data_IF_707824403346
#
_entry.id   IF_707824403346
#
_cell.length_a   1.000
_cell.length_b   1.000
_cell.length_c   1.000
_cell.angle_alpha   90.00
_cell.angle_beta   90.00
_cell.angle_gamma   90.00
#
_symmetry.space_group_name_H-M   'P 1'
#
loop_
_entity.id
_entity.type
_entity.pdbx_description
1 polymer ?
#
# COMPACT_ATOMS: atom_id res chain seq x y z
N UNK A 1 -3.27 -35.53 2.12
CA UNK A 1 -4.22 -34.02 3.06
C UNK A 1 -4.81 -34.53 4.17
N UNK A 2 -4.84 -33.88 5.34
CA UNK A 2 -5.53 -34.14 6.90
C UNK A 2 -7.12 -33.18 6.78
N UNK A 3 -7.43 -34.60 7.52
CA UNK A 3 -9.18 -34.32 7.71
C UNK A 3 -9.44 -32.71 7.81
N UNK A 4 -8.82 -31.77 8.55
CA UNK A 4 -9.21 -30.42 9.24
C UNK A 4 -8.79 -29.73 7.58
N UNK A 5 -7.90 -29.97 6.94
CA UNK A 5 -8.12 -29.47 5.45
C UNK A 5 -8.89 -29.13 4.90
N UNK A 6 -9.97 -30.65 4.33
CA UNK A 6 -10.85 -30.54 3.45
C UNK A 6 -12.05 -30.29 4.44
N UNK A 7 -12.25 -30.15 5.25
CA UNK A 7 -13.64 -29.69 6.33
C UNK A 7 -13.60 -28.17 5.69
N UNK A 8 -12.29 -26.93 5.92
CA UNK A 8 -12.44 -25.98 5.88
C UNK A 8 -12.78 -25.62 4.47
N UNK A 9 -12.21 -26.19 3.28
CA UNK A 9 -12.46 -25.82 1.55
C UNK A 9 -14.17 -25.90 1.75
N UNK A 10 -14.47 -27.08 1.97
CA UNK A 10 -16.13 -26.98 1.64
C UNK A 10 -17.11 -26.08 2.95
N UNK A 11 -16.53 -25.62 4.19
CA UNK A 11 -17.20 -24.63 4.64
C UNK A 11 -16.97 -23.05 3.93
N UNK A 12 -16.19 -23.49 3.20
CA UNK A 12 -15.73 -21.97 2.50
C UNK A 12 -16.51 -22.34 0.72
N UNK A 13 -17.33 -23.19 0.70
CA UNK A 13 -17.57 -23.57 -0.64
C UNK A 13 -16.34 -23.49 -2.00
N UNK A 14 -15.63 -24.10 -1.40
CA UNK A 14 -14.20 -24.23 -2.30
C UNK A 14 -14.42 -26.03 -2.67
N UNK A 15 -14.38 -26.19 -3.86
CA UNK A 15 -14.08 -27.68 -4.31
C UNK A 15 -12.53 -27.89 -4.62
N UNK A 16 -11.93 -29.14 -4.04
CA UNK A 16 -10.46 -29.47 -4.49
C UNK A 16 -11.04 -30.49 -5.29
N UNK A 17 -10.08 -30.46 -6.76
CA UNK A 17 -9.88 -31.06 -7.98
C UNK A 17 -8.26 -31.08 -8.14
N UNK A 18 -7.82 -32.50 -8.12
CA UNK A 18 -6.77 -32.48 -8.73
C UNK A 18 -5.82 -33.81 -7.59
N UNK A 19 -5.64 -35.35 -7.78
CA UNK A 19 -5.19 -36.19 -6.74
C UNK A 19 -4.84 -37.47 -7.62
N UNK A 20 -3.53 -37.55 -8.37
CA UNK A 20 -3.04 -38.61 -9.08
C UNK A 20 -1.74 -38.61 -8.37
N UNK A 21 -1.19 -39.95 -7.88
CA UNK A 21 -0.09 -40.12 -6.64
C UNK A 21 0.95 -40.40 -7.88
N UNK A 22 1.54 -39.71 -8.61
CA UNK A 22 2.60 -39.65 -9.40
C UNK A 22 3.53 -38.82 -9.90
N UNK A 23 4.44 -37.67 -9.56
CA UNK A 23 5.24 -36.89 -10.40
C UNK A 23 4.56 -35.67 -9.99
N UNK A 24 4.44 -34.77 -8.88
CA UNK A 24 4.63 -33.48 -8.78
C UNK A 24 5.16 -32.84 -7.34
N UNK A 25 5.63 -31.64 -7.53
CA UNK A 25 6.01 -31.01 -6.10
C UNK A 25 4.74 -30.72 -5.08
N UNK A 26 5.02 -30.72 -3.97
CA UNK A 26 4.10 -30.95 -2.79
C UNK A 26 3.84 -29.79 -2.20
N UNK A 27 4.04 -28.69 -3.07
CA UNK A 27 3.79 -27.44 -2.56
C UNK A 27 2.79 -25.98 -3.24
N UNK A 28 1.96 -26.73 -3.63
CA UNK A 28 0.78 -25.76 -4.26
C UNK A 28 0.23 -25.27 -3.03
N UNK A 29 0.83 -24.13 -2.23
CA UNK A 29 0.57 -23.65 -2.05
C UNK A 29 -0.20 -22.30 -2.77
N UNK A 30 -1.85 -21.93 -2.42
CA UNK A 30 -2.31 -20.74 -2.64
C UNK A 30 -2.23 -19.73 -1.60
N UNK A 31 -2.00 -18.56 -1.64
CA UNK A 31 -2.17 -17.57 -0.59
C UNK A 31 -3.54 -16.72 -0.96
N UNK A 32 -4.68 -16.40 -0.12
CA UNK A 32 -5.49 -15.76 -0.54
C UNK A 32 -5.57 -14.51 0.64
N UNK A 33 -5.43 -13.19 0.66
CA UNK A 33 -5.32 -12.31 0.68
C UNK A 33 -6.73 -11.42 0.69
N UNK A 34 -7.27 -11.28 1.74
CA UNK A 34 -8.96 -10.60 1.57
C UNK A 34 -8.39 -9.19 2.30
N UNK A 35 -8.50 -7.73 1.86
CA UNK A 35 -8.68 -6.89 2.40
C UNK A 35 -10.00 -6.13 3.18
N UNK A 36 -10.20 -6.23 3.78
CA UNK A 36 -11.70 -5.32 4.53
C UNK A 36 -11.41 -4.14 4.44
N UNK A 37 -12.24 -2.53 4.37
CA UNK A 37 -12.13 -2.01 4.50
C UNK A 37 -13.43 -1.01 4.67
N UNK A 38 -13.61 0.47 5.34
CA UNK A 38 -14.98 1.10 4.61
C UNK A 38 -14.95 1.32 3.38
N UNK A 39 -16.09 1.25 2.36
CA UNK A 39 -16.29 2.26 1.03
C UNK A 39 -17.08 3.38 1.27
N UNK A 40 -16.39 4.21 0.58
CA UNK A 40 -16.20 5.64 -0.09
C UNK A 40 -17.73 5.27 -0.61
N UNK A 41 -18.33 6.63 -1.35
CA UNK A 41 -19.37 6.67 -2.29
C UNK A 41 -18.40 6.68 -3.08
N UNK A 42 -17.31 7.27 -3.97
CA UNK A 42 -16.55 6.77 -5.04
C UNK A 42 -16.34 5.44 -5.08
N UNK A 43 -16.44 4.57 -4.44
CA UNK A 43 -15.86 2.75 -3.95
C UNK A 43 -14.51 2.61 -3.94
N UNK A 44 -13.92 4.02 -3.59
CA UNK A 44 -12.99 3.59 -2.76
C UNK A 44 -12.73 2.71 -1.34
N UNK A 45 -11.80 2.13 -0.88
CA UNK A 45 -11.78 2.23 0.84
C UNK A 45 -10.80 3.38 1.24
N UNK A 46 -11.76 3.44 2.27
CA UNK A 46 -11.15 4.59 3.38
C UNK A 46 -10.06 4.54 4.05
N UNK A 47 -9.02 5.74 3.75
CA UNK A 47 -7.70 5.60 4.55
C UNK A 47 -7.74 6.36 5.57
N UNK A 48 -7.47 6.19 7.09
CA UNK A 48 -6.86 7.27 7.60
C UNK A 48 -5.72 7.89 7.60
N UNK A 49 -5.03 7.19 6.72
CA UNK A 49 -3.46 8.24 6.42
C UNK A 49 -3.99 9.43 5.51
N UNK A 50 -4.92 8.71 4.49
CA UNK A 50 -5.07 9.88 3.22
C UNK A 50 -5.83 10.68 4.20
N UNK A 51 -6.75 10.71 4.46
CA UNK A 51 -7.81 11.65 5.22
C UNK A 51 -6.87 12.63 6.37
N UNK A 52 -5.87 11.90 6.72
CA UNK A 52 -5.04 13.04 7.73
C UNK A 52 -4.33 13.82 6.72
N UNK A 53 -3.55 13.04 5.51
CA UNK A 53 -2.28 13.81 4.94
C UNK A 53 -3.52 15.06 4.40
N UNK A 54 -4.47 15.21 4.02
CA UNK A 54 -5.26 16.03 2.99
C UNK A 54 -5.67 17.41 3.57
N UNK A 55 -5.71 16.85 5.36
CA UNK A 55 -6.33 18.05 6.56
C UNK A 55 -4.91 18.55 6.75
N UNK A 56 -3.78 18.09 6.56
CA UNK A 56 -2.19 18.78 7.11
C UNK A 56 -1.29 19.20 6.34
N UNK A 57 -1.33 18.83 5.26
CA UNK A 57 -0.90 19.17 3.58
C UNK A 57 -0.41 20.92 3.42
N UNK A 58 -1.38 21.26 3.53
CA UNK A 58 -1.27 22.90 3.52
C UNK A 58 -0.46 23.55 4.62
N UNK A 59 0.14 23.00 6.02
CA UNK A 59 0.29 23.41 6.92
C UNK A 59 2.10 22.90 7.06
N UNK A 60 2.14 21.99 5.86
CA UNK A 60 4.07 21.87 5.21
C UNK A 60 4.25 22.15 3.95
N UNK A 61 3.20 23.02 3.49
CA UNK A 61 3.55 23.51 2.00
C UNK A 61 3.00 22.61 0.38
N UNK A 62 2.44 21.94 1.58
CA UNK A 62 1.68 20.29 0.50
C UNK A 62 0.61 20.58 -0.28
N UNK A 63 -0.40 20.12 -1.32
CA UNK A 63 -1.66 20.17 -1.63
C UNK A 63 -1.98 18.75 -1.19
N UNK A 64 -3.20 18.74 -1.10
CA UNK A 64 -4.27 17.54 -0.49
C UNK A 64 -3.71 16.60 -1.40
N UNK A 65 -3.76 17.26 -2.63
CA UNK A 65 -4.07 15.83 -4.08
C UNK A 65 -2.70 15.51 -4.02
N UNK A 66 -1.33 15.76 -3.52
CA UNK A 66 -0.21 14.96 -3.35
C UNK A 66 -0.08 14.16 -2.75
N UNK A 67 -1.43 13.02 -1.97
CA UNK A 67 -1.31 12.25 -1.34
C UNK A 67 -1.14 11.20 -2.66
N UNK A 68 -0.27 10.39 -2.61
CA UNK A 68 -0.55 9.41 -3.63
C UNK A 68 0.41 9.94 -4.90
N UNK A 69 0.65 11.07 -5.04
CA UNK A 69 1.68 11.57 -6.00
C UNK A 69 2.83 10.56 -5.99
N UNK A 70 3.95 10.72 -7.16
CA UNK A 70 5.19 10.13 -7.13
C UNK A 70 5.79 11.21 -7.68
N UNK A 71 7.32 10.79 -7.26
CA UNK A 71 8.54 12.16 -7.62
C UNK A 71 9.79 11.01 -7.42
N UNK A 72 10.58 11.24 -8.87
CA UNK A 72 12.06 11.13 -8.46
C UNK A 72 12.98 11.51 -7.44
N UNK A 73 13.33 10.80 -6.71
CA UNK A 73 14.33 10.80 -5.41
C UNK A 73 15.75 9.71 -5.87
N UNK A 74 17.32 10.39 -6.22
CA UNK A 74 18.28 9.90 -7.26
C UNK A 74 18.04 8.61 -7.70
N UNK A 75 17.28 8.77 -8.78
CA UNK A 75 16.52 7.73 -9.69
C UNK A 75 15.78 6.67 -9.20
N UNK A 76 15.60 6.53 -8.12
CA UNK A 76 14.23 6.07 -7.76
C UNK A 76 12.49 6.29 -7.78
N UNK A 77 11.67 5.88 -7.94
CA UNK A 77 10.24 6.26 -7.85
C UNK A 77 10.10 6.47 -6.70
N UNK A 78 9.97 6.96 -5.73
CA UNK A 78 8.95 7.26 -4.55
C UNK A 78 7.32 7.67 -4.67
N UNK A 79 6.31 7.12 -3.80
CA UNK A 79 5.00 7.75 -3.46
C UNK A 79 4.78 8.75 -2.33
N UNK A 80 4.34 9.64 -2.16
CA UNK A 80 3.55 10.39 -0.71
C UNK A 80 2.72 9.05 -0.25
N UNK A 81 3.12 8.61 1.00
CA UNK A 81 2.16 7.95 1.77
C UNK A 81 1.01 8.34 3.10
N UNK A 82 2.09 9.26 3.74
CA UNK A 82 0.99 9.66 4.96
C UNK A 82 1.78 11.13 5.83
N UNK A 83 1.23 11.43 6.06
CA UNK A 83 1.91 12.95 6.84
C UNK A 83 1.88 12.30 8.14
N UNK A 84 3.01 12.85 9.27
CA UNK A 84 2.87 12.60 11.18
C UNK A 84 3.55 14.17 11.41
N UNK A 85 2.84 15.01 12.23
CA UNK A 85 2.99 16.48 12.75
C UNK A 85 3.83 16.01 14.12
N UNK A 86 3.76 14.93 14.51
CA UNK A 86 4.48 14.29 15.65
C UNK A 86 6.15 14.43 15.40
N UNK A 87 6.39 14.39 14.03
CA UNK A 87 7.56 14.61 13.19
C UNK A 87 8.48 15.39 13.12
N UNK A 88 8.94 16.48 13.69
CA UNK A 88 9.02 17.79 13.18
C UNK A 88 9.88 17.93 11.88
N UNK A 89 10.88 17.24 11.86
CA UNK A 89 12.28 17.05 11.19
C UNK A 89 11.91 15.94 9.44
N UNK A 90 11.16 15.51 10.10
CA UNK A 90 10.66 14.26 8.54
C UNK A 90 9.48 14.04 8.73
N UNK A 91 8.08 15.07 8.49
CA UNK A 91 7.11 14.69 8.74
C UNK A 91 6.15 13.85 7.21
N UNK A 92 6.92 13.38 6.55
CA UNK A 92 6.14 13.37 5.33
C UNK A 92 6.62 11.81 5.27
N UNK A 93 5.96 11.03 4.81
CA UNK A 93 6.07 9.20 4.99
C UNK A 93 5.83 9.03 3.23
N UNK A 94 6.71 8.29 2.53
CA UNK A 94 7.29 7.84 1.42
C UNK A 94 7.38 6.40 0.84
N UNK A 95 6.78 5.91 0.26
CA UNK A 95 7.81 4.37 -0.54
C UNK A 95 7.73 4.85 -1.42
N UNK A 96 9.17 3.56 -1.55
CA UNK A 96 9.72 3.69 -3.24
C UNK A 96 9.08 2.34 -3.82
N UNK A 97 8.57 2.68 -5.09
CA UNK A 97 7.93 2.15 -5.72
C UNK A 97 7.72 0.76 -6.04
N UNK A 98 9.26 0.53 -6.27
CA UNK A 98 10.12 -0.78 -6.32
C UNK A 98 9.64 -1.70 -5.79
N UNK A 99 9.83 -1.55 -4.56
CA UNK A 99 10.36 -2.42 -3.56
C UNK A 99 9.29 -2.40 -2.08
N UNK A 100 8.03 -1.59 -2.09
CA UNK A 100 7.26 -0.93 -0.94
C UNK A 100 8.20 0.01 0.04
N UNK A 101 9.65 0.05 0.07
CA UNK A 101 10.31 0.72 1.49
C UNK A 101 10.18 1.93 1.42
N UNK A 102 9.86 1.80 3.15
CA UNK A 102 9.21 3.24 3.57
C UNK A 102 10.36 4.48 3.80
N UNK A 103 10.21 5.57 3.70
CA UNK A 103 11.44 6.48 3.73
C UNK A 103 10.43 7.90 4.96
N UNK A 104 11.11 8.34 4.99
CA UNK A 104 10.67 9.65 6.13
C UNK A 104 11.80 10.58 5.58
N UNK A 105 10.97 11.87 5.02
CA UNK A 105 11.64 12.83 4.48
C UNK A 105 11.22 14.36 4.66
N UNK A 106 12.00 15.22 5.02
CA UNK A 106 11.30 16.84 5.40
C UNK A 106 10.66 17.50 4.24
N UNK A 107 9.18 17.79 4.58
CA UNK A 107 8.18 18.32 3.51
C UNK A 107 8.53 19.41 2.15
N UNK A 108 9.87 20.38 2.48
CA UNK A 108 10.46 20.97 1.80
C UNK A 108 11.50 20.34 0.68
N UNK A 109 11.89 19.26 0.90
CA UNK A 109 12.69 18.01 0.10
C UNK A 109 11.10 17.38 -0.79
N UNK A 110 10.22 17.15 -0.76
CA UNK A 110 9.01 16.55 -1.37
C UNK A 110 8.65 17.93 -2.07
N UNK A 111 8.42 19.43 -1.67
CA UNK A 111 8.01 20.00 -2.80
C UNK A 111 8.64 20.59 -3.19
N UNK A 112 9.93 20.63 -3.59
CA UNK A 112 10.84 20.41 -4.38
C UNK A 112 11.05 19.54 -5.31
N UNK A 113 10.71 18.16 -5.11
CA UNK A 113 10.71 17.69 -6.19
C UNK A 113 9.56 17.40 -7.08
N UNK A 114 8.14 17.62 -6.06
CA UNK A 114 7.15 18.04 -7.18
C UNK A 114 6.92 18.99 -8.18
N UNK A 115 7.56 20.37 -7.70
CA UNK A 115 7.85 21.29 -8.98
C UNK A 115 9.18 20.75 -9.84
N UNK A 116 9.47 20.40 -9.64
CA UNK A 116 10.55 19.35 -11.09
C UNK A 116 10.00 18.63 -11.52
N UNK A 117 9.05 18.07 -11.37
CA UNK A 117 8.44 16.82 -12.07
C UNK A 117 7.30 17.05 -12.91
N UNK A 118 7.31 18.54 -13.58
CA UNK A 118 6.98 18.83 -14.77
C UNK A 118 7.98 18.52 -16.07
N UNK A 119 7.57 17.12 -16.67
CA UNK A 119 8.20 17.50 -17.85
C UNK A 119 6.95 16.90 -18.50
#
# INVERSE_FOLDING_TARGET
MTQACLKVAETHGLTVEGGELSDIDLRHGFDISFRVGIPMEDGAIYSPEKALFEVLAPHFGLEPSDYGRTFKLRGDLHRIVAINPNRPRYPISTERVSDGRGYKMPAETIAMYLQNSVD
#
